data_IF_280368539654
#
_entry.id   IF_280368539654
#
_cell.length_a   1.000
_cell.length_b   1.000
_cell.length_c   1.000
_cell.angle_alpha   90.00
_cell.angle_beta   90.00
_cell.angle_gamma   90.00
#
_symmetry.space_group_name_H-M   'P 1'
#
loop_
_entity.id
_entity.type
_entity.pdbx_description
1 polymer ?
#
# COMPACT_ATOMS: atom_id res chain seq x y z
N UNK A 1 -10.19 32.34 -3.23
CA UNK A 1 -9.09 31.38 -2.71
C UNK A 1 -8.55 31.16 -1.86
N UNK A 2 -8.81 30.57 -0.57
CA UNK A 2 -8.24 30.90 0.63
C UNK A 2 -6.45 29.65 0.18
N UNK A 3 -5.70 30.02 0.57
CA UNK A 3 -4.05 29.03 0.36
C UNK A 3 -4.54 28.86 1.83
N UNK A 4 -4.58 27.02 1.93
CA UNK A 4 -4.52 26.46 3.12
C UNK A 4 -2.87 26.19 3.28
N UNK A 5 -2.31 26.49 4.21
CA UNK A 5 -1.00 26.81 4.52
C UNK A 5 -0.77 25.18 5.07
N UNK A 6 0.09 24.35 4.68
CA UNK A 6 0.86 22.84 5.04
C UNK A 6 0.87 22.64 5.90
N UNK A 7 1.05 23.52 7.65
CA UNK A 7 1.05 23.66 8.38
C UNK A 7 -0.38 23.29 9.42
N UNK A 8 -0.92 24.06 8.93
CA UNK A 8 -2.71 23.58 9.13
C UNK A 8 -3.45 22.33 8.74
N UNK A 9 -3.09 21.93 7.88
CA UNK A 9 -2.85 20.65 7.18
C UNK A 9 -2.55 19.53 8.06
N UNK A 10 -1.08 19.93 8.67
CA UNK A 10 -0.20 18.75 9.47
C UNK A 10 -0.85 18.69 10.46
N UNK A 11 -1.11 19.62 11.35
CA UNK A 11 -2.13 19.86 12.56
C UNK A 11 -3.21 19.20 12.47
N UNK A 12 -4.19 19.00 11.48
CA UNK A 12 -5.39 18.54 11.93
C UNK A 12 -5.43 16.84 11.25
N UNK A 13 -4.04 16.15 10.80
CA UNK A 13 -3.91 14.66 10.86
C UNK A 13 -3.52 14.03 12.05
N UNK A 14 -2.37 14.79 12.86
CA UNK A 14 -2.03 14.66 14.14
C UNK A 14 -3.16 14.52 14.94
N UNK A 15 -4.12 15.44 15.05
CA UNK A 15 -5.13 15.47 15.71
C UNK A 15 -6.19 14.14 15.88
N UNK A 16 -6.26 13.72 14.41
CA UNK A 16 -7.46 12.91 14.08
C UNK A 16 -6.33 11.44 14.67
N UNK A 17 -5.26 11.42 14.33
CA UNK A 17 -4.45 10.00 15.31
C UNK A 17 -4.54 10.32 16.16
N UNK A 18 -4.65 11.18 16.86
CA UNK A 18 -4.66 11.08 18.35
C UNK A 18 -6.29 11.31 18.98
N UNK A 19 -6.77 11.18 18.51
CA UNK A 19 -8.34 11.20 19.01
C UNK A 19 -8.90 10.00 18.47
N UNK A 20 -7.83 8.92 17.94
CA UNK A 20 -8.69 7.51 17.16
C UNK A 20 -8.72 6.70 18.31
N UNK A 21 -10.00 5.60 18.84
CA UNK A 21 -9.76 4.91 19.57
C UNK A 21 -9.94 3.29 18.91
N UNK A 22 -9.25 2.63 18.94
CA UNK A 22 -8.97 0.96 18.39
C UNK A 22 -10.38 0.75 18.86
N UNK A 23 -11.69 -0.42 18.16
CA UNK A 23 -12.35 -1.08 18.36
C UNK A 23 -12.08 -2.54 18.05
N UNK A 24 -11.85 -2.87 16.65
CA UNK A 24 -11.08 -3.76 15.89
C UNK A 24 -9.30 -3.79 15.45
N UNK A 25 -9.03 -5.08 15.30
CA UNK A 25 -8.22 -5.23 14.40
C UNK A 25 -8.66 -5.79 12.90
N UNK A 26 -8.81 -5.10 12.08
CA UNK A 26 -9.58 -5.76 10.96
C UNK A 26 -8.65 -6.83 10.22
N UNK A 27 -7.58 -6.67 10.16
CA UNK A 27 -6.33 -7.56 9.50
C UNK A 27 -5.08 -7.44 10.07
N UNK A 28 -3.96 -8.10 10.14
CA UNK A 28 -2.51 -8.09 10.46
C UNK A 28 -1.75 -9.11 9.25
N UNK A 29 -0.76 -8.11 8.81
CA UNK A 29 -0.04 -9.21 7.88
C UNK A 29 1.30 -8.77 8.39
N UNK A 30 1.88 -9.61 8.93
CA UNK A 30 3.67 -10.03 9.76
C UNK A 30 4.69 -9.61 8.42
N UNK A 31 4.58 -10.12 7.10
CA UNK A 31 5.32 -10.19 5.91
C UNK A 31 5.08 -9.27 5.50
N UNK A 32 4.41 -8.26 4.99
CA UNK A 32 4.23 -7.26 5.10
C UNK A 32 4.56 -5.84 5.92
N UNK A 33 4.54 -6.60 7.28
CA UNK A 33 5.07 -5.35 8.33
C UNK A 33 3.59 -4.64 8.83
N UNK A 34 2.28 -4.62 8.60
CA UNK A 34 1.33 -4.37 8.35
C UNK A 34 0.20 -4.55 9.35
N UNK A 35 -0.39 -3.67 9.64
CA UNK A 35 -1.64 -3.86 10.72
C UNK A 35 -2.60 -2.87 10.20
N UNK A 36 -3.74 -3.29 10.07
CA UNK A 36 -5.17 -2.28 9.75
C UNK A 36 -5.75 -2.62 11.10
N UNK A 37 -6.45 -0.93 11.71
CA UNK A 37 -7.62 -1.19 12.78
C UNK A 37 -8.45 -0.23 12.21
N UNK A 38 -10.25 -0.51 12.86
CA UNK A 38 -11.14 -0.11 12.59
C UNK A 38 -11.27 0.80 13.73
N UNK A 39 -11.63 1.99 14.15
CA UNK A 39 -11.54 2.49 15.08
C UNK A 39 -12.50 3.92 15.09
N UNK A 40 -13.14 4.22 15.87
CA UNK A 40 -13.22 5.69 16.31
C UNK A 40 -13.15 6.74 16.62
N UNK A 41 -13.10 8.10 15.92
CA UNK A 41 -12.74 9.80 16.51
C UNK A 41 -13.96 9.97 16.99
N UNK A 42 -13.66 10.64 18.18
CA UNK A 42 -14.01 11.13 19.14
C UNK A 42 -14.35 12.86 18.39
N UNK A 43 -15.68 13.09 17.33
CA UNK A 43 -15.97 14.91 17.90
C UNK A 43 -15.50 15.47 18.95
N UNK A 44 -14.86 17.12 18.65
CA UNK A 44 -14.96 17.69 19.95
C UNK A 44 -16.30 17.84 20.57
N UNK A 45 -17.43 17.26 19.84
CA UNK A 45 -18.43 17.69 20.49
C UNK A 45 -19.35 17.54 21.41
N UNK A 46 -18.70 16.47 22.33
CA UNK A 46 -19.11 15.47 23.39
C UNK A 46 -18.20 15.81 24.44
N UNK A 47 -17.85 16.95 25.22
CA UNK A 47 -17.32 17.25 26.09
C UNK A 47 -17.92 17.59 27.44
N UNK A 48 -19.74 16.85 27.50
CA UNK A 48 -20.46 17.50 28.63
C UNK A 48 -21.14 15.96 29.05
N UNK A 49 -20.56 14.50 28.62
CA UNK A 49 -21.05 13.55 29.17
C UNK A 49 -20.37 12.86 29.53
N UNK A 50 -20.32 12.16 30.52
CA UNK A 50 -19.19 11.12 31.26
C UNK A 50 -19.77 9.99 30.72
N UNK A 51 -19.77 9.56 29.47
CA UNK A 51 -20.50 8.40 28.66
C UNK A 51 -19.27 7.44 28.70
N UNK A 52 -19.31 6.12 29.33
CA UNK A 52 -18.23 5.21 29.39
C UNK A 52 -17.75 4.92 28.20
N UNK A 53 -16.50 5.12 27.65
CA UNK A 53 -15.73 5.09 26.36
C UNK A 53 -16.28 3.21 25.86
N UNK A 54 -16.53 2.56 26.13
CA UNK A 54 -16.70 1.45 25.61
C UNK A 54 -18.00 1.34 25.06
N UNK A 55 -19.08 2.13 24.98
CA UNK A 55 -19.91 1.77 24.39
C UNK A 55 -20.41 2.64 23.28
N UNK A 56 -19.65 3.82 22.41
CA UNK A 56 -19.53 4.56 21.71
C UNK A 56 -19.12 3.36 20.19
N UNK A 57 -20.80 3.03 19.67
CA UNK A 57 -21.01 2.24 18.28
C UNK A 57 -19.85 2.92 17.11
N UNK A 58 -19.46 1.89 16.35
CA UNK A 58 -18.70 2.56 14.96
C UNK A 58 -20.12 2.67 14.40
N UNK A 59 -20.08 4.46 13.32
CA UNK A 59 -21.19 4.63 12.75
C UNK A 59 -20.49 4.91 11.12
N UNK A 60 -20.33 4.27 10.44
CA UNK A 60 -19.77 4.40 9.05
C UNK A 60 -20.31 5.81 8.53
N UNK A 61 -19.27 6.43 7.96
CA UNK A 61 -19.55 7.45 7.75
C UNK A 61 -19.85 8.77 8.47
N UNK A 62 -19.89 8.54 9.76
CA UNK A 62 -19.64 9.61 10.98
C UNK A 62 -18.08 9.94 11.68
N UNK A 63 -18.56 8.56 12.63
CA UNK A 63 -17.55 8.24 13.74
C UNK A 63 -16.53 7.02 12.85
N UNK A 64 -16.76 6.59 12.57
CA UNK A 64 -15.84 5.66 12.51
C UNK A 64 -14.67 5.44 11.39
N UNK A 65 -13.51 5.48 11.79
CA UNK A 65 -11.89 5.47 10.97
C UNK A 65 -11.54 3.92 10.95
N UNK A 66 -10.89 4.28 9.76
CA UNK A 66 -9.39 3.36 9.30
C UNK A 66 -8.02 3.15 9.81
N UNK A 67 -7.30 2.97 10.94
CA UNK A 67 -5.77 3.46 10.41
C UNK A 67 -5.26 2.33 10.07
N UNK A 68 -3.90 2.30 9.27
CA UNK A 68 -3.07 1.60 9.12
C UNK A 68 -2.38 1.75 9.12
N UNK A 69 -1.51 0.94 9.91
CA UNK A 69 0.52 0.78 10.67
C UNK A 69 1.03 0.68 9.50
N UNK A 70 2.17 0.67 9.09
CA UNK A 70 3.55 -0.04 8.11
C UNK A 70 4.73 0.74 8.91
N UNK A 71 5.62 -0.36 8.98
CA UNK A 71 6.89 -0.29 9.24
C UNK A 71 7.48 0.22 7.95
N UNK A 72 8.26 0.96 7.81
CA UNK A 72 9.37 1.66 6.77
C UNK A 72 10.68 0.84 6.40
N UNK A 73 10.53 0.73 5.37
CA UNK A 73 12.00 0.13 4.99
C UNK A 73 13.47 1.44 5.45
N UNK A 74 14.05 0.42 5.81
CA UNK A 74 15.73 1.26 6.12
C UNK A 74 16.05 1.94 5.24
N UNK A 75 16.21 3.15 5.21
CA UNK A 75 16.84 4.27 4.31
C UNK A 75 18.50 3.90 4.13
N UNK A 76 18.65 3.75 2.99
CA UNK A 76 20.54 3.99 2.91
C UNK A 76 21.12 5.02 3.51
N UNK A 77 20.47 6.18 3.51
CA UNK A 77 20.77 7.36 3.78
C UNK A 77 20.81 7.86 5.73
N UNK A 78 20.15 6.86 6.22
CA UNK A 78 20.39 6.47 7.58
C UNK A 78 21.82 5.83 7.81
N UNK A 79 22.48 4.90 7.12
CA UNK A 79 23.84 4.74 7.38
C UNK A 79 24.98 5.41 7.03
N UNK A 80 24.90 5.98 6.11
CA UNK A 80 25.88 6.63 5.14
C UNK A 80 26.25 7.90 4.95
N UNK A 81 25.76 8.74 6.09
CA UNK A 81 25.54 10.12 6.10
C UNK A 81 26.91 10.88 6.47
N UNK A 82 28.12 10.41 6.39
CA UNK A 82 29.55 10.69 6.40
C UNK A 82 30.06 10.67 4.86
N UNK A 83 29.73 11.32 4.10
CA UNK A 83 30.38 11.68 2.89
C UNK A 83 30.68 13.30 2.13
N UNK A 84 30.46 14.05 3.36
CA UNK A 84 30.48 15.45 3.63
C UNK A 84 31.08 16.00 4.66
N UNK A 85 32.17 15.98 4.98
CA UNK A 85 32.81 17.03 5.40
C UNK A 85 33.86 16.54 6.53
N UNK A 86 35.11 16.93 6.46
CA UNK A 86 36.07 16.95 7.05
C UNK A 86 35.49 17.66 8.42
N UNK A 87 35.41 16.56 9.67
CA UNK A 87 35.94 16.85 11.35
C UNK A 87 35.59 16.04 12.02
N UNK A 88 36.93 15.60 12.77
CA UNK A 88 37.15 14.80 13.47
C UNK A 88 36.18 13.91 14.40
N UNK A 89 35.87 12.39 14.07
CA UNK A 89 34.71 11.95 14.99
C UNK A 89 33.06 11.56 14.09
N UNK A 90 33.67 11.07 12.54
CA UNK A 90 32.99 10.12 11.79
C UNK A 90 32.49 9.16 12.38
N UNK A 91 32.93 8.47 13.54
CA UNK A 91 32.35 7.16 14.33
C UNK A 91 31.21 7.27 15.12
N UNK A 92 30.89 8.82 15.92
CA UNK A 92 29.98 8.67 16.92
C UNK A 92 28.95 9.28 16.17
N UNK A 93 28.31 8.91 15.19
CA UNK A 93 26.97 8.89 14.09
C UNK A 93 26.61 7.75 13.42
N UNK A 94 26.68 6.48 14.16
CA UNK A 94 25.95 5.61 13.29
C UNK A 94 24.94 5.27 14.18
N UNK A 95 23.47 4.64 13.99
CA UNK A 95 22.67 4.23 14.51
C UNK A 95 23.03 2.55 15.45
N UNK A 96 23.73 2.60 14.87
CA UNK A 96 24.10 0.83 15.38
C UNK A 96 24.77 1.04 16.77
N UNK A 97 25.90 2.16 16.97
CA UNK A 97 26.71 1.89 18.26
C UNK A 97 25.70 1.96 19.31
N UNK A 98 24.56 2.98 19.21
CA UNK A 98 23.99 2.99 20.71
C UNK A 98 22.63 1.93 20.22
N UNK A 99 22.01 1.21 19.75
CA UNK A 99 21.26 0.78 19.67
C UNK A 99 21.24 -0.37 21.30
N UNK A 100 19.88 -0.36 21.22
CA UNK A 100 19.07 -1.08 22.52
C UNK A 100 19.10 -2.70 22.38
N UNK A 101 20.03 -4.03 22.76
CA UNK A 101 19.75 -5.18 22.12
C UNK A 101 18.84 -5.54 23.39
N UNK A 102 17.67 -6.83 23.16
CA UNK A 102 17.14 -7.31 24.21
C UNK A 102 16.98 -8.83 24.49
N UNK A 103 17.32 -9.07 23.37
CA UNK A 103 17.53 -10.45 22.74
C UNK A 103 18.47 -10.90 22.12
N UNK A 104 19.89 -11.99 22.40
CA UNK A 104 20.87 -12.42 21.84
C UNK A 104 20.95 -13.53 21.66
N UNK A 105 21.68 -14.12 20.93
CA UNK A 105 21.48 -16.02 20.39
C UNK A 105 22.75 -15.75 19.20
N UNK A 106 23.64 -16.99 19.45
CA UNK A 106 24.57 -16.71 18.47
C UNK A 106 25.00 -18.61 18.31
N UNK A 107 25.22 -19.10 17.07
CA UNK A 107 25.81 -20.26 16.52
C UNK A 107 26.74 -20.09 15.69
N UNK A 108 28.26 -20.64 15.96
CA UNK A 108 29.17 -20.38 15.51
C UNK A 108 29.65 -18.87 15.22
N UNK A 109 29.55 -18.90 13.86
CA UNK A 109 29.65 -17.09 12.84
C UNK A 109 28.20 -16.49 13.25
N UNK A 110 27.59 -17.11 13.03
CA UNK A 110 25.76 -16.64 13.41
C UNK A 110 25.56 -16.06 14.64
N UNK A 111 25.13 -14.71 14.56
CA UNK A 111 24.83 -14.28 15.15
C UNK A 111 23.36 -13.23 15.35
N UNK A 112 22.60 -13.51 15.95
CA UNK A 112 21.53 -12.91 16.23
C UNK A 112 20.89 -12.26 16.94
N UNK A 113 20.14 -10.79 16.92
CA UNK A 113 19.53 -10.18 18.07
C UNK A 113 18.40 -8.92 17.88
N UNK A 114 17.32 -9.50 18.57
CA UNK A 114 16.24 -8.69 18.79
C UNK A 114 16.88 -6.75 19.44
N UNK A 115 16.13 -5.90 19.11
CA UNK A 115 16.35 -4.55 19.81
C UNK A 115 15.47 -3.59 18.87
N UNK A 116 16.20 -2.26 19.15
CA UNK A 116 15.73 -1.51 18.97
C UNK A 116 16.92 0.08 18.57
N UNK A 117 16.86 0.39 17.18
CA UNK A 117 17.87 1.64 17.10
C UNK A 117 17.89 2.64 18.08
N UNK A 118 19.28 3.20 18.06
CA UNK A 118 19.46 4.02 19.10
C UNK A 118 18.36 4.94 18.73
N UNK A 119 17.90 5.97 19.94
CA UNK A 119 16.89 6.82 19.77
C UNK A 119 16.68 7.71 18.46
N UNK A 120 15.41 7.66 17.76
CA UNK A 120 15.03 8.84 17.07
C UNK A 120 14.71 9.76 17.79
N UNK A 121 15.61 11.27 18.24
CA UNK A 121 14.96 11.96 18.66
C UNK A 121 14.28 13.08 18.07
N UNK A 122 13.21 12.82 18.01
CA UNK A 122 12.21 13.72 17.64
C UNK A 122 12.68 15.37 16.89
N UNK A 123 13.57 15.88 17.78
CA UNK A 123 14.33 17.11 17.52
C UNK A 123 15.48 16.94 17.00
N UNK A 124 15.96 16.25 16.74
CA UNK A 124 17.48 15.41 15.95
C UNK A 124 16.72 15.91 14.72
N UNK A 125 18.10 16.79 13.71
CA UNK A 125 17.69 17.16 12.42
C UNK A 125 18.22 15.88 11.23
N UNK A 126 18.26 15.06 11.57
CA UNK A 126 18.27 13.33 10.90
C UNK A 126 17.45 12.37 11.53
N UNK A 127 15.92 12.64 11.72
CA UNK A 127 15.41 12.09 12.17
C UNK A 127 14.62 11.47 10.80
N UNK A 128 15.16 9.99 10.91
CA UNK A 128 14.61 8.52 10.12
C UNK A 128 13.25 8.19 10.29
N UNK A 129 11.93 8.50 9.70
CA UNK A 129 10.75 7.99 10.23
C UNK A 129 10.73 6.28 10.04
N UNK A 130 10.20 5.85 11.18
CA UNK A 130 10.07 4.40 10.81
C UNK A 130 8.90 3.91 11.17
N UNK A 131 7.75 4.23 10.76
CA UNK A 131 6.42 3.58 10.79
C UNK A 131 5.53 5.04 9.98
N UNK A 132 4.80 4.13 9.15
CA UNK A 132 3.86 5.15 8.69
C UNK A 132 2.58 5.06 9.17
N UNK A 133 1.77 6.07 8.91
CA UNK A 133 0.48 5.87 9.63
C UNK A 133 -0.26 6.34 8.44
N UNK A 134 -1.48 6.22 7.99
CA UNK A 134 -2.72 6.09 7.06
C UNK A 134 -3.98 5.85 7.55
N UNK A 135 -4.74 6.76 7.37
CA UNK A 135 -6.12 7.38 8.19
C UNK A 135 -7.16 7.32 7.34
N UNK A 136 -8.27 6.64 7.38
CA UNK A 136 -9.45 6.92 6.21
C UNK A 136 -10.50 7.56 7.20
N UNK A 137 -11.00 8.38 7.19
CA UNK A 137 -12.07 9.04 7.77
C UNK A 137 -12.71 10.30 7.07
N UNK A 138 -14.44 9.67 7.38
CA UNK A 138 -15.25 9.36 7.52
C UNK A 138 -14.90 7.89 7.07
N UNK A 139 -14.74 7.03 7.40
CA UNK A 139 -14.79 5.62 6.76
C UNK A 139 -16.08 4.91 6.51
N UNK A 140 -16.17 4.88 4.89
CA UNK A 140 -17.88 4.61 4.94
C UNK A 140 -18.06 3.01 4.07
N UNK A 141 -18.80 2.44 3.76
CA UNK A 141 -19.15 0.93 3.73
C UNK A 141 -18.90 0.95 2.31
N UNK A 142 -18.26 1.21 1.03
CA UNK A 142 -17.94 1.38 -0.11
C UNK A 142 -17.95 2.28 -1.00
N UNK A 143 -17.36 3.18 -2.02
CA UNK A 143 -17.04 3.75 -3.04
C UNK A 143 -16.19 3.67 -3.99
N UNK A 144 -17.19 3.63 -5.00
CA UNK A 144 -16.51 2.81 -6.65
C UNK A 144 -16.77 4.46 -7.48
N UNK A 145 -15.60 4.96 -7.85
CA UNK A 145 -15.14 5.64 -9.10
C UNK A 145 -13.43 5.96 -9.30
N UNK A 146 -13.54 5.71 -10.90
CA UNK A 146 -12.96 6.22 -11.65
C UNK A 146 -11.59 7.50 -11.72
N UNK A 147 -10.22 7.26 -11.83
CA UNK A 147 -9.53 8.19 -11.74
C UNK A 147 -8.00 7.84 -12.75
N UNK A 148 -7.48 8.42 -13.08
CA UNK A 148 -6.08 8.33 -13.56
C UNK A 148 -5.09 8.04 -12.42
N UNK A 149 -5.18 7.39 -11.55
CA UNK A 149 -4.60 7.53 -10.34
C UNK A 149 -3.43 7.58 -10.30
N UNK A 150 -2.04 8.18 -10.05
CA UNK A 150 -1.31 7.38 -8.55
C UNK A 150 -1.74 7.31 -7.73
N UNK A 151 -3.19 6.09 -7.91
CA UNK A 151 -3.97 5.86 -6.23
C UNK A 151 -2.72 4.42 -6.50
N UNK A 152 -2.33 4.04 -5.75
CA UNK A 152 -2.07 3.74 -4.49
C UNK A 152 -3.35 3.38 -3.82
N UNK A 153 -3.85 2.50 -4.49
CA UNK A 153 -4.79 1.93 -3.27
C UNK A 153 -4.57 1.17 -2.38
N UNK A 154 -3.76 1.89 -1.36
CA UNK A 154 -3.17 1.67 -0.46
C UNK A 154 -2.02 3.33 -0.40
N UNK A 155 -2.89 4.57 0.29
CA UNK A 155 -2.08 5.74 0.52
C UNK A 155 -0.81 5.73 1.34
N UNK A 156 -1.03 4.34 1.61
CA UNK A 156 0.33 4.17 2.31
C UNK A 156 2.03 3.76 1.92
N UNK A 157 2.06 3.41 0.76
CA UNK A 157 3.13 2.62 0.27
C UNK A 157 4.20 3.22 -0.23
N UNK A 158 4.12 4.32 -1.09
CA UNK A 158 4.44 5.14 -2.06
C UNK A 158 5.00 6.56 -1.37
N UNK A 159 6.92 7.33 -1.24
CA UNK A 159 6.78 8.12 -0.76
C UNK A 159 6.70 9.19 -1.80
N UNK A 160 6.55 8.75 -2.61
CA UNK A 160 6.62 9.17 -4.78
C UNK A 160 8.40 9.81 -5.02
N UNK A 161 9.54 9.38 -4.55
CA UNK A 161 10.73 9.40 -4.22
C UNK A 161 11.41 8.35 -4.61
N UNK A 162 11.22 7.15 -3.69
CA UNK A 162 11.88 5.62 -3.89
C UNK A 162 11.10 4.42 -4.69
N UNK A 163 11.81 4.69 -6.05
CA UNK A 163 11.41 3.88 -7.07
C UNK A 163 11.19 2.67 -6.90
N UNK A 164 11.72 1.49 -6.05
CA UNK A 164 11.74 0.97 -5.66
C UNK A 164 10.16 0.32 -4.60
N UNK A 165 9.79 1.08 -4.35
CA UNK A 165 8.42 0.81 -3.54
C UNK A 165 7.37 1.73 -4.48
N UNK A 166 7.38 2.02 -5.52
CA UNK A 166 6.47 2.07 -6.89
C UNK A 166 5.15 1.26 -7.11
N UNK A 167 4.24 2.05 -6.74
CA UNK A 167 2.74 1.03 -7.02
C UNK A 167 1.63 1.80 -7.81
N UNK A 168 0.81 1.61 -8.74
CA UNK A 168 0.09 2.31 -9.17
C UNK A 168 -0.83 1.44 -9.77
N UNK A 169 -1.97 1.76 -10.09
CA UNK A 169 -3.23 1.15 -10.43
C UNK A 169 -3.90 1.94 -11.85
N UNK A 170 -3.86 1.47 -12.76
CA UNK A 170 -4.60 1.89 -14.13
C UNK A 170 -5.97 1.35 -14.48
N UNK A 171 -6.82 2.80 -14.20
CA UNK A 171 -8.12 1.95 -14.34
C UNK A 171 -8.69 2.87 -16.14
N UNK A 172 -9.27 2.05 -16.39
CA UNK A 172 -9.67 2.27 -17.97
C UNK A 172 -10.61 3.08 -17.85
N UNK A 173 -10.90 3.82 -19.01
CA UNK A 173 -12.00 5.14 -19.41
C UNK A 173 -13.24 3.78 -19.80
N UNK A 174 -13.25 3.23 -20.11
CA UNK A 174 -14.70 2.01 -20.49
C UNK A 174 -15.13 1.61 -19.31
N UNK A 175 -16.27 1.33 -19.55
CA UNK A 175 -17.20 0.83 -17.98
C UNK A 175 -17.85 -0.57 -18.51
N UNK A 176 -17.50 -0.70 -19.98
CA UNK A 176 -17.90 -2.58 -20.11
C UNK A 176 -16.85 -3.20 -19.87
N UNK A 177 -15.79 -3.17 -19.11
CA UNK A 177 -14.99 -4.38 -18.95
C UNK A 177 -14.89 -4.14 -17.41
N UNK A 178 -15.46 -4.74 -16.88
CA UNK A 178 -15.67 -5.63 -15.15
C UNK A 178 -14.47 -6.47 -14.62
N UNK A 179 -13.86 -7.62 -15.62
CA UNK A 179 -12.73 -7.90 -15.04
C UNK A 179 -11.85 -8.95 -16.19
N UNK A 180 -11.11 -9.80 -15.88
CA UNK A 180 -10.28 -10.35 -17.02
C UNK A 180 -11.09 -11.49 -17.76
N UNK A 181 -12.36 -11.72 -17.52
CA UNK A 181 -13.41 -12.57 -18.32
C UNK A 181 -14.05 -11.26 -19.49
N UNK A 182 -13.71 -10.41 -19.21
CA UNK A 182 -14.25 -9.34 -20.55
C UNK A 182 -13.41 -9.23 -21.59
N UNK A 183 -11.75 -9.21 -21.51
CA UNK A 183 -11.12 -9.13 -22.02
C UNK A 183 -10.94 -10.11 -23.49
N UNK A 184 -11.01 -9.37 -24.78
CA UNK A 184 -10.57 -10.30 -25.94
C UNK A 184 -10.15 -9.76 -26.59
N UNK A 185 -9.75 -10.16 -28.12
CA UNK A 185 -8.74 -9.47 -29.18
C UNK A 185 -8.81 -7.96 -29.30
N UNK A 186 -10.63 -7.54 -29.33
CA UNK A 186 -10.67 -5.97 -29.52
C UNK A 186 -9.89 -5.04 -28.53
N UNK A 187 -9.36 -6.14 -27.13
CA UNK A 187 -8.81 -4.93 -26.32
C UNK A 187 -7.28 -4.95 -26.17
N UNK A 188 -7.03 -5.86 -26.94
CA UNK A 188 -5.25 -5.89 -27.38
C UNK A 188 -4.97 -4.52 -27.52
N UNK A 189 -5.14 -3.64 -28.39
CA UNK A 189 -4.95 -2.04 -28.56
C UNK A 189 -4.75 -1.38 -27.29
N UNK A 190 -6.08 -1.19 -26.62
CA UNK A 190 -5.94 -0.89 -25.57
C UNK A 190 -5.04 -1.50 -24.56
N UNK A 191 -4.69 -2.68 -23.74
CA UNK A 191 -3.77 -3.01 -23.87
C UNK A 191 -1.93 -2.83 -23.57
N UNK A 192 -1.68 -3.08 -24.83
CA UNK A 192 -0.75 -2.24 -25.02
C UNK A 192 -0.48 -0.92 -24.92
N UNK A 193 -1.19 -0.08 -25.54
CA UNK A 193 -1.19 1.34 -25.29
C UNK A 193 -1.17 1.53 -23.86
N UNK A 194 -2.09 1.22 -23.02
CA UNK A 194 -1.56 1.27 -20.99
C UNK A 194 -0.05 0.88 -20.75
N UNK A 195 0.40 -0.28 -21.24
CA UNK A 195 2.21 -0.25 -21.18
C UNK A 195 2.97 0.73 -21.18
N UNK A 196 2.83 0.95 -22.94
CA UNK A 196 3.86 2.21 -23.61
C UNK A 196 3.58 3.72 -22.68
N UNK A 197 2.07 4.21 -22.49
CA UNK A 197 1.96 5.09 -21.61
C UNK A 197 2.76 5.62 -20.38
N UNK A 198 2.28 4.01 -19.77
CA UNK A 198 2.41 3.80 -17.91
C UNK A 198 4.48 4.11 -18.29
N UNK A 199 5.05 3.10 -19.21
CA UNK A 199 6.42 3.05 -19.44
C UNK A 199 6.71 4.79 -19.25
N UNK A 200 6.07 4.99 -20.41
CA UNK A 200 6.98 6.69 -20.83
C UNK A 200 6.86 7.67 -19.40
N UNK A 201 5.12 7.77 -19.08
CA UNK A 201 5.24 8.47 -17.82
C UNK A 201 5.78 8.54 -16.46
N UNK A 202 6.71 7.05 -16.31
CA UNK A 202 7.25 6.29 -15.38
C UNK A 202 8.75 7.12 -15.47
N UNK A 203 9.31 7.06 -16.61
CA UNK A 203 10.70 7.47 -17.56
C UNK A 203 10.74 8.57 -17.30
N UNK A 204 9.59 9.69 -17.40
CA UNK A 204 9.90 10.92 -17.44
C UNK A 204 10.04 11.44 -16.05
N UNK A 205 9.42 10.83 -15.02
CA UNK A 205 9.59 11.05 -13.39
C UNK A 205 10.30 10.67 -12.86
N UNK A 206 11.17 9.21 -13.62
CA UNK A 206 12.32 8.77 -12.87
C UNK A 206 13.64 9.06 -13.70
N UNK A 207 14.47 9.22 -14.18
CA UNK A 207 15.36 9.57 -15.16
C UNK A 207 16.57 8.24 -14.72
N UNK A 208 16.83 7.59 -15.72
CA UNK A 208 17.43 6.09 -15.50
C UNK A 208 17.32 5.24 -15.57
N UNK A 209 15.36 5.02 -15.16
CA UNK A 209 14.75 3.95 -14.87
C UNK A 209 14.61 3.16 -16.43
N UNK A 210 14.65 1.70 -15.92
CA UNK A 210 14.28 0.92 -17.18
C UNK A 210 13.22 0.17 -17.27
N UNK A 211 12.61 -0.22 -17.99
CA UNK A 211 10.86 -0.37 -18.38
C UNK A 211 10.73 -1.92 -17.59
N UNK A 212 11.77 -3.19 -17.67
CA UNK A 212 11.99 -4.42 -17.05
C UNK A 212 12.14 -4.30 -15.57
N UNK A 213 11.98 -3.32 -15.01
CA UNK A 213 11.89 -3.29 -13.59
C UNK A 213 9.86 -2.56 -12.94
N UNK A 214 9.22 -2.91 -14.21
CA UNK A 214 7.87 -2.81 -13.90
C UNK A 214 7.45 -3.83 -14.12
N UNK A 215 6.48 -4.46 -12.81
CA UNK A 215 5.41 -5.52 -13.26
C UNK A 215 4.45 -5.34 -13.66
N UNK A 216 3.49 -5.65 -14.54
CA UNK A 216 1.66 -5.03 -15.14
C UNK A 216 0.93 -6.77 -14.58
N UNK A 217 0.14 -6.37 -14.03
CA UNK A 217 -0.82 -7.50 -13.57
C UNK A 217 -2.38 -7.26 -13.22
N UNK A 218 -3.15 -8.04 -13.53
CA UNK A 218 -4.29 -8.11 -13.22
C UNK A 218 -5.04 -8.94 -12.52
N UNK A 219 -6.18 -8.33 -11.37
CA UNK A 219 -6.19 -9.22 -10.07
C UNK A 219 -7.61 -10.32 -10.44
N UNK A 220 -7.63 -11.12 -10.53
CA UNK A 220 -9.11 -12.15 -10.48
C UNK A 220 -9.11 -13.07 -9.16
N UNK A 221 -10.18 -12.52 -8.43
CA UNK A 221 -11.16 -12.09 -8.24
C UNK A 221 -10.57 -11.02 -8.32
N UNK A 222 -11.51 -9.21 -9.02
CA UNK A 222 -10.81 -8.19 -8.66
C UNK A 222 -11.21 -8.14 -7.26
N UNK A 223 -10.91 -6.71 -6.29
CA UNK A 223 -11.39 -6.27 -5.40
C UNK A 223 -12.47 -4.88 -5.88
N UNK A 224 -12.69 -4.39 -7.23
CA UNK A 224 -14.05 -3.88 -7.34
C UNK A 224 -13.76 -4.32 -9.47
N UNK A 225 -15.33 -4.24 -9.56
CA UNK A 225 -15.90 -4.87 -11.07
C UNK A 225 -16.14 -3.72 -12.00
N UNK A 226 -14.29 -2.97 -12.03
CA UNK A 226 -14.25 -1.64 -13.10
C UNK A 226 -12.71 -2.40 -13.88
N UNK A 227 -12.47 -3.08 -14.53
CA UNK A 227 -10.76 -3.69 -15.16
C UNK A 227 -9.90 -2.00 -14.90
N UNK A 228 -9.00 -2.86 -14.36
CA UNK A 228 -7.87 -2.10 -13.57
C UNK A 228 -6.50 -2.99 -13.90
N UNK A 229 -5.66 -2.15 -13.96
CA UNK A 229 -4.26 -2.98 -13.91
C UNK A 229 -2.96 -2.60 -12.83
N UNK A 230 -2.92 -3.51 -12.31
CA UNK A 230 -1.57 -3.04 -11.29
C UNK A 230 -0.62 -2.69 -11.75
N UNK A 231 0.45 -1.96 -11.32
CA UNK A 231 1.96 -1.58 -11.93
C UNK A 231 3.04 -1.92 -10.89
N UNK A 232 3.93 -2.18 -10.59
CA UNK A 232 4.96 -2.57 -9.52
C UNK A 232 6.08 -2.34 -9.72
N UNK A 233 6.74 -1.78 -9.03
CA UNK A 233 8.24 -1.92 -9.25
C UNK A 233 8.63 -3.48 -9.29
N UNK A 234 9.36 -4.32 -9.70
CA UNK A 234 9.93 -5.92 -9.53
C UNK A 234 10.45 -6.13 -8.15
N UNK A 235 11.10 -4.75 -7.39
CA UNK A 235 11.41 -5.19 -6.56
C UNK A 235 10.38 -5.18 -5.38
N UNK A 236 9.38 -3.88 -5.36
CA UNK A 236 8.27 -4.07 -4.71
C UNK A 236 7.58 -5.55 -3.96
N UNK A 237 7.81 -6.53 -3.18
CA UNK A 237 6.94 -7.53 -2.72
C UNK A 237 5.32 -7.27 -1.97
N UNK A 238 4.10 -7.60 -2.44
CA UNK A 238 3.22 -7.34 -2.29
C UNK A 238 2.35 -8.21 -2.61
N UNK A 239 1.29 -8.61 -0.97
CA UNK A 239 0.47 -9.77 -1.26
C UNK A 239 -0.62 -9.81 -3.09
N UNK A 240 -0.41 -8.49 -2.67
CA UNK A 240 -1.52 -8.27 -4.35
C UNK A 240 -0.77 -9.22 -5.41
N UNK A 241 0.71 -9.60 -5.23
CA UNK A 241 1.23 -10.50 -6.32
C UNK A 241 1.20 -12.10 -6.25
N UNK A 242 0.46 -12.76 -5.61
CA UNK A 242 0.55 -13.90 -5.28
C UNK A 242 -0.50 -15.08 -6.39
N UNK A 243 0.68 -15.50 -6.90
CA UNK A 243 0.02 -16.51 -8.03
C UNK A 243 -1.62 -16.84 -7.52
N UNK A 244 -2.87 -17.24 -8.12
CA UNK A 244 -3.77 -17.11 -7.99
C UNK A 244 -4.88 -16.12 -8.04
N UNK A 245 -4.20 -15.29 -7.74
CA UNK A 245 -4.62 -13.87 -8.07
C UNK A 245 -4.30 -13.10 -9.07
N UNK A 246 -3.12 -12.42 -8.76
CA UNK A 246 -2.06 -11.66 -10.29
C UNK A 246 -2.16 -12.52 -11.79
N UNK A 247 -2.38 -11.92 -12.70
CA UNK A 247 -2.20 -12.41 -13.79
C UNK A 247 -1.01 -11.07 -14.62
N UNK A 248 -0.28 -11.69 -15.16
CA UNK A 248 0.48 -10.96 -15.63
C UNK A 248 0.47 -10.26 -17.03
N UNK A 249 0.19 -8.92 -17.40
CA UNK A 249 -0.52 -8.38 -18.25
C UNK A 249 -0.26 -9.32 -19.82
N UNK A 250 1.52 -9.18 -19.88
CA UNK A 250 2.28 -9.84 -20.81
C UNK A 250 1.46 -11.32 -21.36
N UNK A 251 1.07 -12.26 -19.93
CA UNK A 251 0.37 -13.49 -20.41
C UNK A 251 -0.69 -13.78 -20.89
N UNK A 252 -1.20 -12.14 -20.38
CA UNK A 252 -2.99 -11.77 -20.88
C UNK A 252 -3.11 -11.53 -22.17
N UNK A 253 -2.15 -10.81 -22.64
CA UNK A 253 -2.32 -10.40 -24.08
C UNK A 253 -1.95 -11.87 -25.15
N UNK A 254 -0.29 -12.51 -24.39
CA UNK A 254 -0.27 -13.45 -25.04
C UNK A 254 -1.62 -14.95 -25.24
N UNK A 255 -2.26 -15.08 -24.32
CA UNK A 255 -3.17 -15.92 -23.96
C UNK A 255 -4.60 -15.64 -25.11
N UNK A 256 -4.92 -14.18 -25.17
CA UNK A 256 -5.73 -13.78 -25.95
C UNK A 256 -5.09 -13.32 -27.54
N UNK A 257 -3.91 -13.84 -28.01
CA UNK A 257 -3.89 -13.78 -29.18
C UNK A 257 -3.08 -14.90 -29.66
N UNK A 258 -3.07 -16.15 -28.41
CA UNK A 258 -2.21 -17.30 -29.49
C UNK A 258 -3.22 -18.32 -29.26
N UNK A 259 -4.25 -18.27 -27.59
CA UNK A 259 -5.10 -19.72 -27.93
C UNK A 259 -7.04 -18.89 -28.38
N UNK A 260 -6.97 -17.53 -28.61
CA UNK A 260 -7.98 -16.96 -29.18
C UNK A 260 -8.70 -16.25 -28.35
N UNK A 261 -9.27 -15.29 -29.53
CA UNK A 261 -10.25 -14.18 -28.92
C UNK A 261 -10.77 -14.12 -27.72
N UNK A 262 -11.47 -15.27 -27.35
CA UNK A 262 -12.48 -15.80 -26.47
C UNK A 262 -11.94 -16.53 -25.73
N UNK A 263 -10.64 -16.81 -25.29
CA UNK A 263 -9.81 -17.58 -23.94
C UNK A 263 -10.07 -17.35 -22.99
N UNK A 264 -10.10 -15.84 -22.21
CA UNK A 264 -11.07 -16.00 -20.74
C UNK A 264 -12.30 -15.93 -20.77
N UNK A 265 -12.93 -16.55 -21.57
CA UNK A 265 -14.23 -16.80 -21.07
C UNK A 265 -14.69 -18.07 -21.09
N UNK A 266 -13.47 -19.40 -22.06
CA UNK A 266 -13.31 -20.02 -21.77
C UNK A 266 -12.56 -21.05 -20.73
N UNK A 267 -11.66 -20.26 -20.46
CA UNK A 267 -10.81 -20.43 -19.54
C UNK A 267 -11.28 -21.16 -18.06
N UNK A 268 -10.44 -22.00 -17.14
CA UNK A 268 -10.64 -22.43 -15.96
C UNK A 268 -9.97 -21.27 -15.61
N UNK A 269 -10.23 -20.02 -14.64
CA UNK A 269 -9.03 -19.44 -13.67
C UNK A 269 -8.98 -19.76 -12.21
N UNK A 270 -8.18 -20.31 -11.73
CA UNK A 270 -8.54 -20.67 -10.40
C UNK A 270 -7.97 -19.32 -9.20
N UNK A 271 -8.71 -19.47 -8.57
CA UNK A 271 -8.48 -17.99 -7.88
C UNK A 271 -8.83 -18.51 -6.07
N UNK A 272 -8.04 -17.38 -4.98
CA UNK A 272 -8.49 -18.01 -3.57
C UNK A 272 -9.78 -17.09 -2.91
N UNK A 273 -10.95 -17.55 -1.95
CA UNK A 273 -12.04 -16.08 -1.75
C UNK A 273 -11.45 -16.72 -0.23
N UNK A 274 -11.68 -15.48 0.78
CA UNK A 274 -11.74 -15.81 2.29
C UNK A 274 -13.21 -16.55 2.88
N UNK A 275 -13.02 -17.28 3.83
CA UNK A 275 -14.32 -17.74 4.11
C UNK A 275 -15.54 -16.79 4.09
N UNK A 276 -15.05 -15.86 4.60
CA UNK A 276 -16.05 -14.47 4.88
C UNK A 276 -17.12 -14.14 3.75
N UNK A 277 -16.36 -14.49 2.31
CA UNK A 277 -16.52 -13.69 0.94
C UNK A 277 -17.96 -14.17 0.46
N UNK A 278 -18.80 -13.34 0.21
CA UNK A 278 -20.37 -13.64 -0.46
C UNK A 278 -20.10 -14.53 -1.49
N UNK A 279 -19.20 -14.13 -2.37
CA UNK A 279 -19.08 -15.53 -3.40
C UNK A 279 -18.42 -16.54 -2.79
N UNK A 280 -17.52 -16.76 -1.66
CA UNK A 280 -17.36 -17.80 -1.53
C UNK A 280 -18.59 -18.92 -1.07
N UNK A 281 -19.69 -18.63 -0.31
CA UNK A 281 -20.72 -19.28 0.08
C UNK A 281 -21.60 -19.63 -1.75
N UNK A 282 -21.39 -18.91 -2.30
CA UNK A 282 -22.23 -19.18 -3.46
C UNK A 282 -21.90 -19.94 -4.10
N UNK A 283 -20.15 -20.16 -4.25
CA UNK A 283 -19.59 -21.17 -4.94
C UNK A 283 -19.27 -22.83 -4.09
N UNK A 284 -19.37 -22.40 -3.06
CA UNK A 284 -19.08 -23.80 -1.88
C UNK A 284 -20.07 -24.41 -1.59
N UNK A 285 -21.47 -23.95 -2.02
CA UNK A 285 -22.81 -24.60 -1.98
C UNK A 285 -23.05 -25.45 -3.61
N UNK A 286 -22.37 -25.63 -4.32
CA UNK A 286 -22.15 -26.63 -5.33
C UNK A 286 -21.25 -28.20 -5.26
#
# INVERSE_FOLDING_TARGET
MSTFTDTEHLDNVKDLIHRFEIREVLNEDPRSKMIYFLGVIHDDYDKNDEVETNSIQVIPGKNAAIITLERLAFSRKLFLSNETNNTENASDKYPLKDTRLVSCEKNDIYAWAQGFLANEDPNAANLFPNTRFSIIYPAKEKNPMLIMYFSVHNHSKWDGKTIDSLYMVVLVHRRDLKSLRDLTAQHLPLLNNIQDKVIGAVKDKFPGFHSDQLRFYIHYQPSYYHLHIHVTNVQLETPSMFAGRAHMLDTVIDNITTFGSDYYQKATIPFVLGENDVLFSKLASK
#
